data_IF_971057787029
#
_entry.id   IF_971057787029
#
_cell.length_a   1.000
_cell.length_b   1.000
_cell.length_c   1.000
_cell.angle_alpha   90.00
_cell.angle_beta   90.00
_cell.angle_gamma   90.00
#
_symmetry.space_group_name_H-M   'P 1'
#
loop_
_entity.id
_entity.type
_entity.pdbx_description
1 polymer ?
#
# COMPACT_ATOMS: atom_id res chain seq x y z
N UNK A 1 93.92 -20.78 36.55
CA UNK A 1 93.24 -20.70 35.45
C UNK A 1 93.48 -21.49 34.19
N UNK A 2 92.00 -21.62 33.74
CA UNK A 2 91.23 -21.92 32.36
C UNK A 2 90.14 -21.14 32.10
N UNK A 3 90.42 -20.42 30.76
CA UNK A 3 89.67 -19.95 30.31
C UNK A 3 89.11 -20.25 29.05
N UNK A 4 87.61 -20.38 29.14
CA UNK A 4 87.11 -21.00 27.60
C UNK A 4 86.74 -19.68 27.19
N UNK A 5 86.92 -19.42 26.05
CA UNK A 5 86.32 -18.16 24.66
C UNK A 5 85.28 -18.79 24.08
N UNK A 6 84.43 -18.43 24.55
CA UNK A 6 83.01 -18.93 23.34
C UNK A 6 83.11 -17.86 22.32
N UNK A 7 83.07 -18.50 20.97
CA UNK A 7 83.19 -18.60 19.61
C UNK A 7 81.27 -18.06 19.15
N UNK A 8 80.51 -16.60 19.80
CA UNK A 8 78.93 -16.51 19.35
C UNK A 8 79.14 -15.53 17.88
N UNK A 9 78.81 -16.91 17.12
CA UNK A 9 78.48 -16.85 15.86
C UNK A 9 77.12 -16.21 16.03
N UNK A 10 77.14 -14.94 15.31
CA UNK A 10 75.75 -13.76 14.87
C UNK A 10 75.35 -14.34 13.51
N UNK A 11 74.17 -15.51 13.44
CA UNK A 11 74.07 -15.70 12.31
C UNK A 11 72.49 -14.68 11.72
N UNK A 12 73.10 -13.50 10.58
CA UNK A 12 72.06 -12.82 10.49
C UNK A 12 71.23 -13.63 9.37
N UNK A 13 69.95 -13.56 9.57
CA UNK A 13 68.94 -14.26 9.21
C UNK A 13 68.05 -12.60 7.90
N UNK A 14 68.75 -13.05 6.85
CA UNK A 14 68.45 -11.60 6.21
C UNK A 14 67.05 -12.57 5.42
N UNK A 15 66.22 -11.82 6.24
CA UNK A 15 64.56 -12.26 5.29
C UNK A 15 64.24 -11.66 4.56
N UNK A 16 64.19 -12.33 3.42
CA UNK A 16 63.74 -11.89 2.01
C UNK A 16 62.21 -12.02 1.87
N UNK A 17 62.11 -10.63 1.88
CA UNK A 17 60.76 -9.97 1.63
C UNK A 17 60.39 -10.42 0.30
N UNK A 18 59.34 -11.35 0.45
CA UNK A 18 58.45 -11.73 -1.32
C UNK A 18 57.61 -10.63 -1.29
N UNK A 19 57.98 -10.15 -2.18
CA UNK A 19 56.61 -8.79 -2.46
C UNK A 19 55.61 -9.57 -3.63
N UNK A 20 54.75 -10.05 -2.52
CA UNK A 20 53.37 -10.46 -3.23
C UNK A 20 52.80 -9.53 -4.30
N UNK A 21 53.20 -10.29 -5.76
CA UNK A 21 52.03 -9.56 -6.47
C UNK A 21 50.51 -9.18 -6.44
N UNK A 22 50.27 -8.30 -5.74
CA UNK A 22 48.94 -8.44 -5.71
C UNK A 22 48.29 -7.28 -7.12
N UNK A 23 47.14 -7.82 -7.00
CA UNK A 23 46.56 -7.18 -8.78
C UNK A 23 45.38 -7.31 -8.54
N UNK A 24 43.91 -6.59 -9.14
CA UNK A 24 42.71 -6.70 -8.79
C UNK A 24 42.06 -8.37 -9.27
N UNK A 25 41.55 -8.16 -8.37
CA UNK A 25 40.48 -10.08 -8.93
C UNK A 25 38.94 -9.47 -8.86
N UNK A 26 38.52 -10.12 -10.32
CA UNK A 26 37.33 -9.68 -10.50
C UNK A 26 36.16 -10.68 -9.19
N UNK A 27 36.64 -11.64 -9.24
CA UNK A 27 35.90 -12.74 -8.04
C UNK A 27 36.31 -13.34 -7.20
N UNK A 28 36.49 -13.08 -5.53
CA UNK A 28 37.13 -13.57 -4.84
C UNK A 28 36.90 -15.06 -4.22
N UNK A 29 37.79 -15.90 -3.72
CA UNK A 29 37.16 -17.35 -2.78
C UNK A 29 36.21 -17.18 -2.17
N UNK A 30 36.43 -15.53 -1.58
CA UNK A 30 35.12 -15.36 -0.33
C UNK A 30 33.74 -14.85 -1.19
N UNK A 31 33.73 -14.86 -2.36
CA UNK A 31 32.86 -14.31 -3.33
C UNK A 31 32.66 -12.68 -3.34
N UNK A 32 33.37 -12.02 -2.64
CA UNK A 32 33.07 -10.31 -2.94
C UNK A 32 34.06 -10.58 -4.09
N UNK A 33 33.65 -9.23 -4.84
CA UNK A 33 33.55 -9.06 -6.35
C UNK A 33 34.84 -7.80 -6.03
N UNK A 34 35.39 -7.27 -7.43
CA UNK A 34 36.58 -6.11 -8.01
C UNK A 34 37.39 -6.08 -6.70
N UNK A 35 37.85 -7.11 -5.86
CA UNK A 35 39.44 -6.66 -4.97
C UNK A 35 40.48 -6.66 -5.29
N UNK A 36 41.27 -5.66 -4.46
CA UNK A 36 42.22 -5.48 -5.02
C UNK A 36 43.12 -7.01 -3.79
N UNK A 37 43.74 -8.05 -4.44
CA UNK A 37 43.85 -9.08 -3.50
C UNK A 37 45.14 -9.85 -3.87
N UNK A 38 45.88 -10.81 -3.73
CA UNK A 38 46.32 -11.82 -4.27
C UNK A 38 46.23 -12.51 -5.20
N UNK A 39 46.52 -13.47 -6.22
CA UNK A 39 46.11 -14.16 -7.25
C UNK A 39 45.54 -15.36 -6.40
N UNK A 40 46.10 -15.99 -5.18
CA UNK A 40 45.79 -17.08 -4.34
C UNK A 40 44.36 -17.23 -3.92
N UNK A 41 43.70 -16.09 -3.47
CA UNK A 41 42.46 -15.60 -3.38
C UNK A 41 41.19 -14.86 -4.31
N UNK A 42 41.83 -15.18 -5.41
CA UNK A 42 40.78 -14.96 -6.88
C UNK A 42 40.80 -16.52 -7.57
N UNK A 43 38.81 -16.28 -7.30
CA UNK A 43 38.21 -17.32 -7.83
C UNK A 43 37.93 -16.95 -8.99
N UNK A 44 37.94 -16.11 -9.72
CA UNK A 44 37.68 -15.43 -11.30
C UNK A 44 38.77 -14.39 -11.65
N UNK A 45 39.10 -14.32 -12.92
CA UNK A 45 39.88 -13.27 -13.23
C UNK A 45 40.77 -12.87 -12.63
N UNK A 46 42.33 -12.51 -12.91
CA UNK A 46 43.31 -12.02 -11.57
C UNK A 46 44.09 -10.68 -12.51
N UNK A 47 44.04 -9.46 -12.84
CA UNK A 47 44.38 -9.13 -13.32
C UNK A 47 46.02 -8.37 -12.74
N UNK A 48 46.92 -9.17 -13.21
CA UNK A 48 48.14 -9.43 -12.05
C UNK A 48 48.85 -7.56 -12.10
N UNK A 49 49.58 -6.79 -10.80
CA UNK A 49 49.43 -5.50 -10.89
C UNK A 49 48.64 -4.29 -11.21
N UNK A 50 47.39 -4.48 -11.49
CA UNK A 50 46.54 -3.65 -11.49
C UNK A 50 45.61 -3.34 -10.54
N UNK A 51 45.24 -2.02 -10.20
CA UNK A 51 44.25 -1.63 -9.12
C UNK A 51 43.12 -1.98 -9.95
N UNK A 52 41.92 -2.25 -9.00
CA UNK A 52 40.26 -2.20 -9.60
C UNK A 52 40.25 -1.20 -10.26
N UNK A 53 40.67 -0.05 -9.89
CA UNK A 53 40.24 1.29 -10.65
C UNK A 53 40.45 1.42 -11.66
N UNK A 54 41.64 0.66 -12.38
CA UNK A 54 42.03 0.62 -13.94
C UNK A 54 41.52 -0.15 -14.37
N UNK A 55 40.87 -1.57 -13.77
CA UNK A 55 40.13 -2.49 -14.80
C UNK A 55 39.15 -2.34 -15.42
N UNK A 56 38.58 -2.65 -16.49
CA UNK A 56 37.59 -1.62 -17.05
C UNK A 56 36.30 -3.10 -16.67
N UNK A 57 36.36 -3.86 -16.23
CA UNK A 57 34.91 -4.63 -15.56
C UNK A 57 34.89 -4.26 -14.32
N UNK A 58 35.73 -3.67 -13.62
CA UNK A 58 35.93 -2.98 -12.14
C UNK A 58 35.63 -1.24 -11.97
N UNK A 59 35.45 -0.91 -13.32
CA UNK A 59 34.74 0.77 -13.32
C UNK A 59 33.58 0.52 -12.42
N UNK A 60 33.61 1.93 -12.00
CA UNK A 60 31.79 1.65 -10.84
C UNK A 60 30.89 2.85 -11.84
N UNK A 61 29.81 2.50 -11.70
CA UNK A 61 28.49 3.48 -12.79
C UNK A 61 27.46 2.93 -11.95
N UNK A 62 26.56 3.18 -12.55
CA UNK A 62 25.45 2.70 -11.97
C UNK A 62 24.75 1.60 -12.53
N UNK A 63 24.13 0.68 -12.00
CA UNK A 63 23.57 -0.75 -12.22
C UNK A 63 21.65 -0.67 -11.65
N UNK A 64 21.25 -1.00 -12.48
CA UNK A 64 20.14 -1.38 -12.90
C UNK A 64 19.38 -2.36 -12.94
N UNK A 65 18.88 -3.30 -11.84
CA UNK A 65 18.18 -4.66 -11.76
C UNK A 65 16.77 -4.64 -11.31
N UNK A 66 16.31 -5.82 -11.54
CA UNK A 66 14.96 -6.41 -10.67
C UNK A 66 15.32 -6.09 -9.30
N UNK A 67 16.27 -5.75 -8.95
CA UNK A 67 16.27 -5.91 -7.42
C UNK A 67 16.28 -4.39 -7.00
N UNK A 68 16.11 -3.27 -8.14
CA UNK A 68 16.57 -1.88 -8.09
C UNK A 68 17.91 -1.11 -8.24
N UNK A 69 18.28 0.24 -8.30
CA UNK A 69 19.11 0.90 -8.39
C UNK A 69 20.45 0.97 -7.95
N UNK A 70 21.37 0.64 -8.10
CA UNK A 70 23.04 0.79 -6.90
C UNK A 70 23.83 1.61 -8.12
N UNK A 71 24.12 2.82 -7.23
CA UNK A 71 24.97 3.62 -7.69
C UNK A 71 26.52 3.14 -7.25
N UNK A 72 27.41 3.71 -7.82
CA UNK A 72 28.71 3.17 -7.55
C UNK A 72 29.33 1.68 -7.43
N UNK A 73 28.27 1.09 -8.40
CA UNK A 73 28.36 -0.50 -8.12
C UNK A 73 29.74 -0.26 -9.60
N UNK A 74 30.80 -1.81 -9.68
CA UNK A 74 31.31 -2.16 -10.88
C UNK A 74 30.46 -2.70 -11.51
N UNK A 75 30.92 -3.11 -12.67
CA UNK A 75 30.03 -3.39 -14.12
C UNK A 75 30.30 -4.84 -14.09
N UNK A 76 31.52 -5.48 -13.54
CA UNK A 76 31.08 -6.83 -13.27
C UNK A 76 29.82 -7.24 -12.05
N UNK A 77 30.18 -6.47 -10.95
CA UNK A 77 28.89 -6.79 -9.75
C UNK A 77 27.61 -6.37 -10.19
N UNK A 78 27.55 -5.72 -11.32
CA UNK A 78 26.42 -5.21 -11.98
C UNK A 78 25.95 -6.51 -12.51
N UNK A 79 26.81 -6.93 -13.36
CA UNK A 79 26.35 -7.99 -14.14
C UNK A 79 26.23 -9.54 -13.52
N UNK A 80 26.73 -9.83 -12.52
CA UNK A 80 26.69 -10.92 -11.47
C UNK A 80 24.88 -10.94 -10.85
N UNK A 81 24.60 -9.72 -10.71
CA UNK A 81 23.01 -9.72 -10.06
C UNK A 81 22.66 -9.26 -11.28
N UNK A 82 22.81 -9.69 -12.63
CA UNK A 82 22.09 -9.67 -14.14
C UNK A 82 21.40 -8.05 -14.39
N UNK A 83 22.07 -7.11 -13.79
CA UNK A 83 21.82 -5.84 -13.73
C UNK A 83 22.27 -5.30 -15.01
N UNK A 84 21.99 -4.16 -15.67
CA UNK A 84 22.05 -3.56 -16.94
C UNK A 84 23.12 -2.58 -16.11
N UNK A 85 24.33 -2.34 -16.77
CA UNK A 85 25.25 -1.28 -16.50
C UNK A 85 25.46 -0.28 -17.07
N UNK A 86 25.29 1.08 -16.37
CA UNK A 86 25.97 2.38 -17.24
C UNK A 86 27.06 2.87 -16.73
N UNK A 87 27.76 3.29 -17.40
CA UNK A 87 28.94 3.91 -17.11
C UNK A 87 28.76 5.80 -16.87
N UNK A 88 29.74 6.46 -16.11
CA UNK A 88 29.97 7.55 -15.80
C UNK A 88 28.56 8.26 -16.08
N UNK A 89 27.29 7.49 -15.85
CA UNK A 89 26.09 7.87 -15.26
C UNK A 89 25.68 7.54 -13.62
N UNK A 90 25.26 8.63 -12.78
CA UNK A 90 24.23 8.35 -11.74
C UNK A 90 22.77 7.95 -12.23
N UNK A 91 22.37 6.86 -10.98
CA UNK A 91 21.38 6.14 -11.27
C UNK A 91 20.38 6.97 -11.33
N UNK A 92 19.92 8.14 -10.30
CA UNK A 92 19.16 9.28 -10.33
C UNK A 92 18.61 10.09 -11.91
N UNK A 93 19.71 10.28 -13.02
CA UNK A 93 19.43 10.16 -14.05
C UNK A 93 18.31 9.35 -14.99
N UNK A 94 18.18 7.87 -14.65
CA UNK A 94 16.96 7.49 -14.69
C UNK A 94 15.54 7.07 -14.25
N UNK A 95 14.49 7.46 -14.86
CA UNK A 95 13.41 7.61 -13.70
C UNK A 95 12.85 6.28 -13.17
N UNK A 96 13.44 5.53 -13.15
CA UNK A 96 13.15 4.32 -12.65
C UNK A 96 14.19 4.00 -11.43
N UNK A 97 15.40 4.96 -11.04
CA UNK A 97 15.69 5.12 -10.20
C UNK A 97 16.02 6.48 -9.19
N UNK A 98 14.61 7.23 -10.02
CA UNK A 98 14.20 8.02 -8.69
C UNK A 98 13.46 7.39 -7.56
N UNK A 99 14.16 8.26 -6.45
CA UNK A 99 13.28 8.21 -5.16
C UNK A 99 12.03 8.49 -4.95
N UNK A 100 10.94 7.91 -4.66
CA UNK A 100 9.53 8.07 -4.26
C UNK A 100 9.56 7.27 -3.19
N UNK A 101 8.11 8.13 -2.29
CA UNK A 101 7.79 7.84 -0.94
C UNK A 101 6.58 6.45 -1.80
N UNK A 102 6.43 5.47 -0.72
CA UNK A 102 5.44 4.19 -2.20
C UNK A 102 4.86 3.84 -0.47
N UNK A 103 3.41 4.27 -0.74
CA UNK A 103 2.36 3.62 0.51
C UNK A 103 1.82 2.44 -0.11
N UNK A 104 2.38 1.46 1.00
CA UNK A 104 1.72 -0.08 0.77
C UNK A 104 0.58 0.17 1.95
N UNK A 105 -1.08 0.39 1.44
CA UNK A 105 -1.85 -0.06 2.78
C UNK A 105 -1.84 1.68 3.53
N UNK A 106 -1.47 1.53 5.10
CA UNK A 106 -1.35 2.19 5.69
C UNK A 106 0.38 2.55 6.26
N UNK A 107 1.16 1.91 5.29
CA UNK A 107 2.78 1.32 5.64
C UNK A 107 3.73 2.39 4.47
N UNK A 108 4.64 3.59 4.72
CA UNK A 108 5.26 4.24 3.98
C UNK A 108 6.85 3.57 3.85
N UNK A 109 7.59 3.78 2.97
CA UNK A 109 8.91 3.21 2.20
C UNK A 109 9.08 4.67 0.98
N UNK A 110 10.19 4.91 1.37
CA UNK A 110 11.20 5.42 0.34
C UNK A 110 11.98 4.19 -0.15
N UNK A 111 11.58 4.56 -1.07
CA UNK A 111 12.48 3.47 -2.38
C UNK A 111 12.83 4.03 -3.88
N UNK A 112 12.85 3.06 -4.91
CA UNK A 112 12.79 3.62 -6.25
C UNK A 112 11.68 3.33 -6.89
N UNK A 113 11.20 4.95 -7.28
CA UNK A 113 9.70 4.52 -8.14
C UNK A 113 9.77 3.13 -8.91
N UNK A 114 11.03 2.73 -9.57
CA UNK A 114 10.80 1.35 -10.29
C UNK A 114 10.32 0.33 -9.27
N UNK A 115 10.95 0.42 -7.81
CA UNK A 115 10.67 -0.70 -7.44
C UNK A 115 9.07 -0.60 -6.55
N UNK A 116 8.46 0.60 -6.27
CA UNK A 116 7.12 1.17 -5.99
C UNK A 116 6.06 0.57 -7.13
N UNK A 117 6.62 1.10 -8.65
CA UNK A 117 6.14 0.51 -9.65
C UNK A 117 5.68 -1.24 -9.60
N UNK A 118 6.82 -1.55 -9.37
CA UNK A 118 6.55 -3.11 -9.38
C UNK A 118 5.17 -3.49 -8.20
N UNK A 119 5.67 -2.42 -7.21
CA UNK A 119 4.43 -3.19 -6.35
C UNK A 119 2.57 -2.90 -6.72
N UNK A 120 3.32 -1.82 -7.69
CA UNK A 120 1.61 -1.41 -8.26
C UNK A 120 1.33 -2.15 -9.07
N UNK A 121 1.61 -3.06 -9.90
CA UNK A 121 1.99 -3.66 -10.88
C UNK A 121 1.43 -5.02 -10.34
N UNK A 122 1.81 -4.95 -8.93
CA UNK A 122 1.39 -6.56 -8.54
C UNK A 122 -0.09 -6.46 -7.48
N UNK A 123 -0.61 -5.37 -6.32
CA UNK A 123 -1.14 -5.11 -5.70
C UNK A 123 -2.32 -3.99 -6.50
N UNK A 124 -1.71 -3.69 -7.28
CA UNK A 124 -2.88 -2.46 -7.79
C UNK A 124 -2.71 -1.26 -7.14
N UNK A 125 -3.21 0.05 -7.94
CA UNK A 125 -3.09 1.30 -7.77
C UNK A 125 -4.39 1.73 -6.99
N UNK A 126 -4.90 0.76 -6.45
CA UNK A 126 -5.82 1.28 -5.11
C UNK A 126 -5.43 1.12 -4.12
N UNK A 127 -4.57 0.29 -3.61
CA UNK A 127 -3.49 -0.68 -2.42
C UNK A 127 -2.31 -0.16 -2.44
N UNK A 128 -1.98 0.22 -3.52
CA UNK A 128 -0.07 0.79 -3.71
C UNK A 128 -0.46 2.66 -4.08
N UNK A 129 0.37 3.01 -3.60
CA UNK A 129 0.15 4.66 -3.92
C UNK A 129 1.84 5.39 -4.09
N UNK A 130 2.23 5.97 -5.29
CA UNK A 130 3.83 6.59 -5.02
C UNK A 130 3.13 7.95 -4.90
N UNK A 131 4.22 9.15 -4.04
CA UNK A 131 4.22 10.33 -3.90
C UNK A 131 5.66 10.89 -3.73
N UNK A 132 5.64 12.25 -3.82
CA UNK A 132 7.10 12.77 -4.55
C UNK A 132 7.49 12.80 -2.79
N UNK A 133 8.87 12.79 -2.91
CA UNK A 133 8.89 12.96 -1.00
C UNK A 133 10.71 13.23 -1.94
N UNK A 134 11.63 14.01 -1.35
CA UNK A 134 13.25 14.34 -1.36
C UNK A 134 14.23 13.41 -0.92
N UNK A 135 13.66 12.61 0.31
CA UNK A 135 14.37 12.14 1.03
C UNK A 135 13.04 11.43 2.30
N UNK A 136 14.22 10.32 2.59
CA UNK A 136 13.77 9.43 3.59
C UNK A 136 12.62 10.83 4.94
N UNK A 137 13.32 11.19 5.11
CA UNK A 137 12.77 12.26 6.19
C UNK A 137 11.23 13.02 5.30
N UNK A 138 11.30 13.20 4.41
CA UNK A 138 9.93 13.77 3.46
C UNK A 138 9.12 12.83 3.55
N UNK A 139 9.58 11.55 3.28
CA UNK A 139 8.49 10.58 2.95
C UNK A 139 7.80 10.15 4.62
N UNK A 140 8.72 9.93 5.64
CA UNK A 140 7.91 9.87 7.06
C UNK A 140 7.10 11.55 7.17
N UNK A 141 7.43 12.31 6.70
CA UNK A 141 6.33 13.45 6.86
C UNK A 141 5.07 12.96 6.31
N UNK A 142 5.18 12.53 5.03
CA UNK A 142 4.06 12.05 4.56
C UNK A 142 2.96 11.25 4.93
N UNK A 143 3.66 10.57 5.73
CA UNK A 143 3.16 9.15 7.13
C UNK A 143 2.45 10.17 8.21
N UNK A 144 3.19 10.49 9.10
CA UNK A 144 2.88 11.82 9.74
C UNK A 144 1.68 12.38 9.76
N UNK A 145 1.88 12.88 8.61
CA UNK A 145 0.67 13.65 7.86
C UNK A 145 -0.78 12.66 7.76
N UNK A 146 -1.01 11.85 7.37
CA UNK A 146 -1.81 10.79 7.66
C UNK A 146 -2.39 9.95 9.07
N UNK A 147 -1.55 10.53 10.06
CA UNK A 147 -2.24 10.02 11.32
C UNK A 147 -3.12 10.47 11.87
N UNK A 148 -3.78 9.93 12.60
CA UNK A 148 -5.81 10.54 12.91
C UNK A 148 -5.47 10.39 14.22
N UNK A 149 -6.37 11.64 14.43
CA UNK A 149 -6.49 12.36 15.98
C UNK A 149 -7.31 13.22 15.95
N UNK A 150 -7.46 13.61 17.48
CA UNK A 150 -8.44 14.85 17.87
C UNK A 150 -7.59 16.02 17.45
N UNK A 151 -7.92 16.92 16.43
CA UNK A 151 -7.95 18.35 16.88
C UNK A 151 -8.85 19.38 17.53
N UNK A 152 -7.49 20.21 18.59
CA UNK A 152 -7.92 21.35 19.19
C UNK A 152 -7.68 22.25 18.44
N UNK A 153 -8.87 23.21 18.58
CA UNK A 153 -8.85 24.74 17.70
C UNK A 153 -9.67 25.63 18.66
N UNK A 154 -9.35 26.90 18.37
CA UNK A 154 -10.51 27.71 19.11
C UNK A 154 -11.88 27.66 18.63
N UNK A 155 -12.37 26.77 17.50
CA UNK A 155 -13.45 27.08 16.85
C UNK A 155 -14.09 25.55 17.44
N UNK A 156 -13.52 25.01 18.06
CA UNK A 156 -13.95 23.26 18.43
C UNK A 156 -12.96 22.28 18.49
N UNK A 157 -12.95 21.11 18.49
CA UNK A 157 -12.03 19.98 18.55
C UNK A 157 -12.71 18.71 17.47
N UNK A 158 -12.51 18.21 16.73
CA UNK A 158 -12.51 17.07 15.79
C UNK A 158 -11.43 16.26 15.24
N UNK A 159 -11.95 15.14 15.38
CA UNK A 159 -10.97 13.83 14.99
C UNK A 159 -11.04 14.12 12.95
N UNK A 160 -9.66 14.52 12.69
CA UNK A 160 -9.03 14.62 11.61
C UNK A 160 -7.57 13.53 11.58
N UNK A 161 -7.06 13.90 10.33
CA UNK A 161 -5.81 13.82 10.10
C UNK A 161 -4.87 14.77 10.35
N UNK A 162 -3.52 14.68 10.64
CA UNK A 162 -2.10 15.45 11.44
C UNK A 162 -2.47 16.98 10.35
N UNK A 163 -2.46 16.31 8.70
CA UNK A 163 -2.32 17.59 8.00
C UNK A 163 -3.69 18.41 7.95
N UNK A 164 -4.70 17.72 8.36
CA UNK A 164 -6.36 18.31 8.18
C UNK A 164 -5.94 19.51 9.57
N UNK A 165 -5.34 19.14 10.56
CA UNK A 165 -5.53 20.21 11.64
C UNK A 165 -4.76 21.22 11.45
N UNK A 166 -3.56 20.95 10.65
CA UNK A 166 -2.02 21.83 9.79
C UNK A 166 -1.14 21.78 11.33
N UNK A 167 -0.90 21.03 12.71
CA UNK A 167 -0.20 21.18 13.31
C UNK A 167 0.48 19.88 13.74
N UNK A 168 1.82 19.41 13.90
CA UNK A 168 1.97 17.89 14.85
C UNK A 168 1.90 17.68 16.42
N UNK A 169 1.52 18.62 16.70
CA UNK A 169 1.37 18.48 18.46
C UNK A 169 1.08 19.72 19.02
N UNK A 170 0.54 19.66 20.10
CA UNK A 170 -0.38 20.54 20.81
C UNK A 170 0.48 21.84 21.64
N UNK A 171 0.25 22.66 21.64
CA UNK A 171 0.86 23.69 22.26
C UNK A 171 0.92 24.21 23.98
N UNK A 172 1.41 24.95 24.63
CA UNK A 172 1.53 25.05 25.96
C UNK A 172 0.00 25.35 26.89
N UNK A 173 -0.93 25.98 25.89
CA UNK A 173 -2.59 26.16 25.96
C UNK A 173 -3.09 25.14 25.45
N UNK A 174 -2.94 23.93 24.74
CA UNK A 174 -3.75 22.78 25.07
C UNK A 174 -4.07 22.46 23.58
N UNK A 175 -3.62 23.41 22.42
CA UNK A 175 -4.58 23.32 21.00
C UNK A 175 -3.11 23.08 20.02
N UNK A 176 -4.13 21.94 19.44
CA UNK A 176 -3.11 21.88 18.20
C UNK A 176 -3.50 19.90 17.90
N UNK A 177 -2.90 19.17 17.35
CA UNK A 177 -2.98 17.46 17.11
C UNK A 177 -2.43 17.05 18.16
N UNK A 178 -3.69 15.83 18.52
CA UNK A 178 -3.37 14.92 19.72
C UNK A 178 -3.83 13.72 19.10
N UNK A 179 -2.29 13.08 18.44
CA UNK A 179 -2.01 11.58 17.65
C UNK A 179 -3.02 10.72 18.09
N UNK A 180 -3.82 9.53 17.74
CA UNK A 180 -4.11 8.58 17.92
C UNK A 180 -5.03 8.70 19.24
N UNK A 181 -5.75 9.68 19.85
CA UNK A 181 -6.32 10.41 20.37
C UNK A 181 -7.56 10.55 19.79
N UNK A 182 -8.52 9.82 20.53
CA UNK A 182 -10.39 10.63 20.66
C UNK A 182 -10.45 12.05 21.68
N UNK A 183 -11.55 12.69 20.87
CA UNK A 183 -11.93 14.02 21.64
C UNK A 183 -12.47 14.01 22.89
N UNK A 184 -13.21 13.28 23.00
CA UNK A 184 -13.31 12.90 24.15
C UNK A 184 -12.27 12.66 25.76
N UNK A 185 -11.50 12.02 25.23
CA UNK A 185 -10.50 11.72 25.92
C UNK A 185 -9.46 12.73 25.66
N UNK A 186 -8.94 13.59 24.67
CA UNK A 186 -8.74 14.82 25.02
C UNK A 186 -9.12 15.67 25.94
N UNK A 187 -10.51 15.76 25.64
CA UNK A 187 -11.57 17.21 26.77
C UNK A 187 -11.19 16.45 28.17
N UNK A 188 -10.98 15.33 28.75
CA UNK A 188 -10.53 14.69 29.62
C UNK A 188 -9.25 15.45 29.90
N UNK A 189 -8.38 14.87 29.37
CA UNK A 189 -6.61 15.38 29.73
C UNK A 189 -6.71 17.47 29.86
N UNK A 190 -7.27 17.95 28.86
CA UNK A 190 -6.79 19.01 28.89
C UNK A 190 -7.75 19.96 30.32
N UNK A 191 -8.82 19.50 30.70
CA UNK A 191 -9.72 19.50 31.85
C UNK A 191 -8.87 19.01 32.90
N UNK A 192 -7.96 18.09 32.88
CA UNK A 192 -6.93 17.63 34.00
C UNK A 192 -5.64 18.66 34.55
N UNK A 193 -5.47 18.96 33.07
CA UNK A 193 -4.12 19.67 33.08
C UNK A 193 -4.08 21.38 32.81
N UNK A 194 -5.76 21.51 33.78
CA UNK A 194 -6.40 23.24 33.53
C UNK A 194 -6.16 24.00 32.10
N UNK A 195 -5.72 23.50 31.11
CA UNK A 195 -5.29 24.16 29.99
C UNK A 195 -6.28 24.79 29.51
N UNK A 196 -5.71 25.83 28.59
CA UNK A 196 -7.35 27.23 28.31
C UNK A 196 -7.95 26.35 26.51
N UNK A 197 -7.36 25.25 26.08
CA UNK A 197 -8.02 24.60 25.43
C UNK A 197 -9.41 24.09 25.94
N UNK A 198 -9.34 23.92 27.05
CA UNK A 198 -10.65 22.96 27.84
C UNK A 198 -11.93 23.27 27.88
N UNK A 199 -12.00 24.77 27.19
CA UNK A 199 -12.94 25.77 27.36
C UNK A 199 -13.58 25.56 25.72
N UNK A 200 -12.48 25.01 24.81
CA UNK A 200 -13.20 24.75 23.58
C UNK A 200 -13.10 23.56 23.32
N UNK A 201 -12.63 22.53 23.89
CA UNK A 201 -12.84 21.41 23.81
C UNK A 201 -13.34 20.28 24.95
N UNK A 202 -14.70 20.36 24.82
CA UNK A 202 -15.78 19.89 26.06
C UNK A 202 -16.53 18.65 25.65
N UNK A 203 -16.01 18.08 24.95
CA UNK A 203 -16.65 16.48 24.60
C UNK A 203 -16.87 15.44 25.86
N UNK A 204 -17.99 14.79 25.43
CA UNK A 204 -18.61 13.92 26.49
C UNK A 204 -18.89 12.99 25.73
N UNK A 205 -18.75 11.07 26.18
CA UNK A 205 -18.94 10.28 25.60
C UNK A 205 -20.43 10.35 25.28
N UNK A 206 -20.99 9.93 24.42
CA UNK A 206 -22.31 9.66 24.15
C UNK A 206 -22.88 8.41 24.78
N UNK A 207 -23.92 8.37 24.92
CA UNK A 207 -24.95 7.12 25.39
C UNK A 207 -25.08 5.90 24.34
N UNK A 208 -25.34 6.13 22.99
CA UNK A 208 -25.78 5.57 22.18
C UNK A 208 -24.92 5.31 20.77
N UNK A 209 -24.46 4.50 20.45
CA UNK A 209 -23.66 4.11 19.31
C UNK A 209 -24.20 4.50 18.66
N UNK A 210 -23.30 4.64 17.02
CA UNK A 210 -24.16 4.96 15.94
C UNK A 210 -23.48 4.01 15.00
N UNK A 211 -23.76 3.88 13.58
CA UNK A 211 -23.00 3.49 12.31
C UNK A 211 -21.82 4.66 11.69
N UNK A 212 -20.36 4.04 11.85
CA UNK A 212 -19.52 4.69 11.20
C UNK A 212 -20.19 5.17 9.43
N UNK A 213 -19.15 5.57 8.90
CA UNK A 213 -19.54 6.93 7.76
C UNK A 213 -19.17 5.27 6.51
N UNK A 214 -18.47 4.14 7.20
CA UNK A 214 -18.70 3.12 6.02
C UNK A 214 -19.84 1.47 6.09
N UNK A 215 -20.44 2.65 7.75
CA UNK A 215 -21.67 1.70 7.84
C UNK A 215 -21.02 -0.10 8.19
N UNK A 216 -19.69 -0.15 8.32
CA UNK A 216 -19.10 -1.56 8.84
C UNK A 216 -18.80 -1.64 10.46
N UNK A 217 -18.75 -0.89 11.18
CA UNK A 217 -18.55 -0.43 12.02
C UNK A 217 -19.67 0.03 13.14
N UNK A 218 -19.77 -0.27 14.02
CA UNK A 218 -20.95 0.40 15.09
C UNK A 218 -19.30 1.40 16.47
N UNK A 219 -19.53 2.47 16.49
CA UNK A 219 -18.89 3.42 16.93
C UNK A 219 -19.29 4.19 17.86
N UNK A 220 -18.74 4.88 18.93
CA UNK A 220 -19.24 5.66 20.09
C UNK A 220 -19.06 7.05 18.88
N UNK A 221 -19.91 7.67 19.86
CA UNK A 221 -19.61 9.33 19.47
C UNK A 221 -19.85 10.32 20.68
N UNK A 222 -19.01 11.23 20.75
CA UNK A 222 -18.75 12.07 21.40
C UNK A 222 -19.91 13.64 21.27
N UNK A 223 -20.56 14.15 22.53
CA UNK A 223 -20.97 15.20 22.39
C UNK A 223 -20.80 15.88 21.29
N UNK A 224 -19.48 16.19 20.77
CA UNK A 224 -18.86 17.13 19.86
C UNK A 224 -19.45 16.45 18.33
N UNK A 225 -20.14 15.26 18.17
CA UNK A 225 -20.43 14.64 16.69
C UNK A 225 -19.18 13.84 16.40
N UNK A 226 -18.12 13.64 17.23
CA UNK A 226 -17.17 13.00 16.85
C UNK A 226 -16.96 11.35 17.07
N UNK A 227 -16.91 10.88 16.16
CA UNK A 227 -16.21 9.27 15.94
C UNK A 227 -15.23 8.79 17.02
N UNK A 228 -15.66 7.73 18.00
CA UNK A 228 -15.04 7.66 18.98
C UNK A 228 -14.40 6.07 18.77
N UNK A 229 -14.32 5.40 20.06
CA UNK A 229 -13.75 4.02 19.96
C UNK A 229 -14.58 2.36 19.05
N UNK A 230 -14.46 1.88 17.97
CA UNK A 230 -15.10 0.95 17.91
C UNK A 230 -15.84 -0.33 18.87
N UNK A 231 -16.72 0.35 18.99
CA UNK A 231 -17.64 -1.10 19.73
C UNK A 231 -17.90 -2.23 19.32
N UNK A 232 -17.97 -2.47 18.17
CA UNK A 232 -18.57 -3.61 17.19
C UNK A 232 -18.02 -3.20 15.87
N UNK A 233 -17.40 -4.48 15.35
CA UNK A 233 -16.82 -4.32 13.94
C UNK A 233 -17.75 -5.18 13.45
N UNK A 234 -18.87 -5.07 12.36
CA UNK A 234 -19.94 -5.66 11.12
C UNK A 234 -18.70 -6.99 10.56
N UNK A 235 -19.51 -8.27 10.31
CA UNK A 235 -18.53 -9.18 9.84
C UNK A 235 -18.82 -8.92 8.04
N UNK A 236 -18.32 -7.70 7.49
CA UNK A 236 -18.95 -7.80 5.88
C UNK A 236 -17.80 -8.99 5.37
N UNK A 237 -19.22 -9.40 4.12
CA UNK A 237 -20.05 -8.78 3.37
C UNK A 237 -21.12 -9.68 3.90
N UNK A 238 -21.58 -10.36 5.20
CA UNK A 238 -22.44 -11.08 5.52
C UNK A 238 -23.63 -9.69 6.54
N UNK A 239 -22.71 -9.16 7.26
CA UNK A 239 -23.45 -8.28 8.34
C UNK A 239 -23.07 -6.80 8.16
N UNK A 240 -23.90 -5.54 7.97
CA UNK A 240 -23.13 -4.39 7.80
C UNK A 240 -24.03 -3.61 9.21
N UNK A 241 -23.61 -2.47 9.51
CA UNK A 241 -24.20 -1.46 10.46
C UNK A 241 -25.15 -1.05 10.07
N UNK A 242 -26.76 -1.28 10.71
CA UNK A 242 -27.17 -0.58 10.35
C UNK A 242 -28.38 0.19 11.57
N UNK A 243 -28.66 1.71 11.26
CA UNK A 243 -29.36 2.47 12.43
C UNK A 243 -30.90 2.10 12.26
N UNK A 244 -31.88 1.33 13.67
CA UNK A 244 -32.96 1.25 13.62
C UNK A 244 -33.71 2.03 14.77
N UNK A 245 -34.45 2.80 14.86
CA UNK A 245 -35.31 3.57 15.83
C UNK A 245 -33.43 4.47 17.03
N UNK A 246 -32.58 4.55 15.93
CA UNK A 246 -31.51 4.95 16.77
C UNK A 246 -30.84 4.47 17.66
N UNK A 247 -30.56 2.82 16.92
CA UNK A 247 -29.75 2.08 17.56
C UNK A 247 -29.15 1.30 16.35
N UNK A 248 -27.71 1.44 16.80
CA UNK A 248 -26.95 0.74 15.87
C UNK A 248 -26.47 -0.80 15.96
N UNK A 249 -26.85 -1.63 15.07
CA UNK A 249 -26.29 -2.88 14.97
C UNK A 249 -26.04 -3.85 13.77
N UNK A 250 -25.02 -4.76 13.96
CA UNK A 250 -24.37 -5.20 13.08
C UNK A 250 -25.99 -6.44 12.38
N UNK A 251 -26.89 -5.89 11.15
CA UNK A 251 -27.34 -6.64 10.52
C UNK A 251 -27.07 -7.39 9.58
N UNK A 252 -27.07 -8.70 9.13
CA UNK A 252 -27.68 -9.30 7.75
C UNK A 252 -28.16 -8.00 6.99
N UNK A 253 -27.11 -7.19 6.22
CA UNK A 253 -27.49 -6.16 4.76
C UNK A 253 -28.26 -7.22 4.60
N UNK A 254 -29.52 -6.62 3.97
CA UNK A 254 -30.07 -7.91 3.32
C UNK A 254 -31.73 -6.87 2.32
N UNK A 255 -31.10 -7.16 1.02
CA UNK A 255 -32.47 -5.98 0.12
C UNK A 255 -33.93 -6.89 0.02
N UNK A 256 -34.78 -6.17 0.29
CA UNK A 256 -35.69 -6.68 -0.14
C UNK A 256 -36.36 -5.69 -1.43
N UNK A 257 -36.54 -6.40 -2.49
CA UNK A 257 -36.90 -5.64 -3.76
C UNK A 257 -38.04 -6.64 -4.23
N UNK A 258 -39.10 -5.32 -4.27
CA UNK A 258 -40.46 -5.74 -5.40
C UNK A 258 -40.15 -6.09 -6.73
N UNK A 259 -40.14 -6.72 -6.95
CA UNK A 259 -40.67 -6.69 -8.45
C UNK A 259 -41.61 -5.82 -8.93
N UNK A 260 -41.13 -4.70 -9.66
CA UNK A 260 -42.67 -3.87 -10.76
C UNK A 260 -42.67 -4.99 -11.76
N UNK A 261 -44.16 -4.82 -11.43
CA UNK A 261 -45.21 -5.35 -12.77
C UNK A 261 -44.82 -5.55 -14.15
N UNK A 262 -43.16 -4.50 -14.65
CA UNK A 262 -42.57 -4.47 -15.53
C UNK A 262 -41.23 -4.98 -16.01
N UNK A 263 -41.03 -5.48 -14.87
CA UNK A 263 -39.58 -6.25 -14.84
C UNK A 263 -40.02 -7.86 -14.55
N UNK A 264 -38.93 -8.52 -15.17
CA UNK A 264 -38.95 -9.50 -15.07
C UNK A 264 -37.53 -10.59 -14.60
N UNK A 265 -37.75 -11.21 -13.63
CA UNK A 265 -35.94 -11.88 -13.08
C UNK A 265 -35.86 -12.73 -14.30
N UNK A 266 -34.76 -13.35 -14.13
CA UNK A 266 -34.00 -14.21 -15.47
C UNK A 266 -34.64 -16.03 -14.76
N UNK A 267 -34.32 -15.89 -13.59
CA UNK A 267 -34.67 -16.96 -12.29
C UNK A 267 -35.88 -16.68 -12.13
N UNK A 268 -36.60 -17.43 -11.98
CA UNK A 268 -38.41 -17.54 -10.94
C UNK A 268 -38.32 -17.87 -9.57
N UNK A 269 -36.98 -18.35 -9.42
CA UNK A 269 -36.92 -19.20 -7.91
C UNK A 269 -35.98 -17.77 -7.11
N UNK A 270 -35.46 -17.00 -7.81
CA UNK A 270 -35.40 -15.84 -7.01
C UNK A 270 -36.35 -15.47 -5.98
N UNK A 271 -35.92 -15.30 -4.65
CA UNK A 271 -36.58 -14.64 -3.44
C UNK A 271 -35.87 -13.03 -3.29
N UNK A 272 -37.49 -12.51 -3.47
CA UNK A 272 -37.32 -11.02 -3.38
C UNK A 272 -36.12 -10.36 -2.23
N UNK A 273 -35.56 -11.67 -1.48
CA UNK A 273 -34.33 -11.02 -0.69
C UNK A 273 -33.00 -11.57 -0.95
N UNK A 274 -32.07 -10.53 -1.00
CA UNK A 274 -30.67 -10.97 -1.41
C UNK A 274 -30.05 -9.97 -0.47
N UNK A 275 -28.43 -10.72 -0.20
CA UNK A 275 -27.76 -10.34 0.84
C UNK A 275 -27.02 -8.78 0.08
N UNK A 276 -26.33 -8.23 0.86
CA UNK A 276 -25.53 -7.61 0.63
C UNK A 276 -24.56 -7.48 -0.60
N UNK A 277 -24.11 -6.59 -1.09
CA UNK A 277 -23.38 -6.83 -2.43
C UNK A 277 -23.83 -8.08 -3.64
N UNK A 278 -24.84 -8.75 -3.37
CA UNK A 278 -25.67 -9.42 -4.31
C UNK A 278 -26.04 -8.49 -5.69
N UNK A 279 -26.17 -9.32 -6.78
CA UNK A 279 -26.85 -8.59 -7.62
C UNK A 279 -26.95 -9.49 -9.27
N UNK A 280 -28.19 -8.97 -9.37
CA UNK A 280 -29.05 -9.56 -10.13
C UNK A 280 -29.29 -9.18 -11.76
N UNK A 281 -29.68 -9.97 -12.49
CA UNK A 281 -30.52 -9.18 -13.70
C UNK A 281 -32.14 -9.17 -13.75
N UNK A 282 -32.32 -8.20 -14.06
CA UNK A 282 -33.77 -7.85 -14.54
C UNK A 282 -34.42 -7.55 -15.57
N UNK A 283 -35.23 -7.84 -16.46
CA UNK A 283 -35.39 -7.49 -17.48
C UNK A 283 -37.19 -6.70 -17.95
N UNK A 284 -37.01 -5.99 -19.00
CA UNK A 284 -38.74 -5.44 -19.16
C UNK A 284 -39.01 -6.27 -20.17
N UNK A 285 -39.69 -7.66 -19.66
CA UNK A 285 -40.17 -8.92 -20.11
C UNK A 285 -39.23 -9.75 -20.73
N UNK A 286 -39.85 -10.97 -21.11
CA UNK A 286 -39.17 -12.32 -21.17
C UNK A 286 -37.36 -12.21 -22.31
N UNK A 287 -36.45 -12.45 -21.33
CA UNK A 287 -35.29 -12.34 -22.29
C UNK A 287 -34.92 -14.48 -22.79
N UNK A 288 -33.68 -13.85 -23.33
CA UNK A 288 -33.40 -14.75 -24.51
C UNK A 288 -34.46 -15.59 -25.11
N UNK A 289 -33.66 -16.96 -25.80
CA UNK A 289 -34.43 -17.64 -26.28
C UNK A 289 -35.44 -17.46 -28.06
N UNK A 290 -34.69 -16.22 -27.93
CA UNK A 290 -36.06 -15.08 -28.67
C UNK A 290 -36.94 -14.35 -28.36
N UNK A 291 -37.00 -14.25 -27.39
CA UNK A 291 -38.16 -13.98 -26.78
C UNK A 291 -38.07 -12.26 -26.41
N UNK A 292 -36.65 -11.46 -26.83
CA UNK A 292 -36.60 -10.78 -26.50
C UNK A 292 -37.55 -9.22 -26.83
N UNK A 293 -38.16 -8.79 -26.02
CA UNK A 293 -39.38 -7.51 -27.01
C UNK A 293 -38.37 -6.43 -27.24
N UNK A 294 -38.57 -6.14 -28.52
CA UNK A 294 -38.02 -4.89 -29.27
C UNK A 294 -38.35 -3.63 -28.46
N UNK A 295 -37.17 -2.72 -28.06
CA UNK A 295 -36.84 -1.82 -27.19
C UNK A 295 -36.93 -2.13 -25.40
N UNK A 296 -36.98 -3.27 -25.13
CA UNK A 296 -36.77 -3.96 -23.68
C UNK A 296 -35.34 -3.28 -24.01
N UNK A 297 -35.36 -3.18 -22.22
CA UNK A 297 -33.96 -2.63 -21.79
C UNK A 297 -33.32 -4.05 -20.75
N UNK A 298 -32.75 -4.40 -20.19
CA UNK A 298 -31.43 -5.06 -19.17
C UNK A 298 -31.45 -3.93 -17.53
N UNK A 299 -31.46 -4.65 -16.53
CA UNK A 299 -30.81 -3.93 -15.83
C UNK A 299 -30.53 -4.96 -14.79
N UNK A 300 -29.22 -4.62 -13.74
CA UNK A 300 -28.78 -4.82 -13.24
C UNK A 300 -29.19 -4.12 -11.64
N UNK A 301 -29.75 -5.40 -10.75
CA UNK A 301 -30.19 -4.80 -9.47
C UNK A 301 -28.97 -5.08 -8.33
N UNK A 302 -28.67 -4.45 -7.64
CA UNK A 302 -27.54 -4.32 -6.79
C UNK A 302 -28.38 -4.43 -5.14
N UNK A 303 -27.67 -4.81 -4.15
CA UNK A 303 -27.78 -4.81 -2.62
C UNK A 303 -26.98 -3.78 -2.11
N UNK A 304 -26.96 -2.52 -2.22
CA UNK A 304 -25.79 -1.92 -1.49
C UNK A 304 -26.03 -1.64 -0.16
N UNK A 305 -25.38 -2.01 0.82
CA UNK A 305 -26.01 -1.68 2.69
C UNK A 305 -27.10 -1.82 2.98
N UNK A 306 -27.89 -2.68 2.40
CA UNK A 306 -29.19 -2.72 2.45
C UNK A 306 -29.99 -1.74 1.53
N UNK A 307 -29.64 -0.95 1.02
CA UNK A 307 -30.42 -0.67 -0.45
C UNK A 307 -30.58 -0.98 -1.93
N UNK A 308 -31.57 -1.13 -2.07
CA UNK A 308 -31.65 -1.59 -3.45
C UNK A 308 -31.50 -0.48 -4.77
N UNK A 309 -30.34 -0.79 -5.61
CA UNK A 309 -29.82 0.02 -6.54
C UNK A 309 -30.28 -0.49 -8.07
N UNK A 310 -31.17 -0.01 -8.50
CA UNK A 310 -31.28 -0.49 -9.77
C UNK A 310 -30.51 0.12 -10.98
N UNK A 311 -29.55 -0.60 -12.08
CA UNK A 311 -28.85 0.26 -13.00
C UNK A 311 -29.58 -0.17 -14.24
N UNK A 312 -29.48 0.62 -15.22
CA UNK A 312 -29.85 0.19 -16.87
C UNK A 312 -28.26 -0.34 -17.52
N UNK A 313 -28.53 -1.31 -17.84
CA UNK A 313 -27.68 -1.77 -19.10
C UNK A 313 -27.91 -0.51 -20.41
N UNK A 314 -26.86 -0.59 -20.94
CA UNK A 314 -26.93 0.41 -22.28
C UNK A 314 -27.62 0.69 -22.95
N UNK A 315 -28.55 1.26 -23.91
CA UNK A 315 -29.35 1.41 -24.27
C UNK A 315 -29.44 0.66 -25.95
N UNK A 316 -30.17 0.30 -26.86
CA UNK A 316 -30.28 -0.44 -27.81
C UNK A 316 -29.71 -1.86 -27.45
N UNK A 317 -29.13 -2.11 -26.59
CA UNK A 317 -29.02 -3.32 -26.42
C UNK A 317 -27.19 -3.40 -26.77
N UNK A 318 -26.78 -2.55 -26.67
CA UNK A 318 -25.31 -2.26 -26.69
C UNK A 318 -24.75 -3.38 -25.69
N UNK A 319 -25.24 -3.15 -24.27
CA UNK A 319 -25.36 -4.10 -23.51
C UNK A 319 -26.58 -4.71 -23.30
N UNK A 320 -25.98 -6.42 -22.47
CA UNK A 320 -26.89 -7.06 -21.88
C UNK A 320 -26.54 -7.27 -20.68
N UNK A 321 -27.45 -6.94 -19.73
CA UNK A 321 -27.30 -7.82 -17.93
C UNK A 321 -27.10 -9.57 -18.25
N UNK A 322 -25.72 -10.03 -17.18
CA UNK A 322 -25.46 -11.54 -17.34
C UNK A 322 -25.37 -11.98 -15.78
N UNK A 323 -25.64 -12.48 -14.97
CA UNK A 323 -25.51 -13.11 -14.25
C UNK A 323 -25.15 -14.33 -13.64
N UNK A 324 -23.79 -14.53 -12.79
CA UNK A 324 -23.59 -15.60 -12.24
C UNK A 324 -23.57 -15.49 -10.80
N UNK A 325 -23.06 -17.00 -10.97
CA UNK A 325 -23.13 -17.50 -8.76
C UNK A 325 -21.37 -17.51 -8.77
N UNK A 326 -20.80 -17.19 -7.62
CA UNK A 326 -19.77 -16.72 -7.58
C UNK A 326 -19.35 -16.66 -6.16
N UNK A 327 -18.49 -17.93 -4.90
CA UNK A 327 -18.09 -17.96 -4.43
C UNK A 327 -19.13 -17.37 -3.39
N UNK A 328 -19.96 -18.10 -3.42
CA UNK A 328 -21.07 -18.08 -2.39
C UNK A 328 -22.67 -17.19 -3.08
N UNK A 329 -22.33 -15.90 -3.83
CA UNK A 329 -22.88 -15.21 -4.25
C UNK A 329 -23.50 -14.93 -5.19
N UNK A 330 -24.88 -14.11 -5.47
CA UNK A 330 -25.67 -14.17 -6.99
C UNK A 330 -24.69 -12.55 -7.59
N UNK A 331 -24.29 -12.72 -8.76
CA UNK A 331 -23.20 -11.58 -9.12
C UNK A 331 -24.41 -11.39 -10.63
N UNK A 332 -23.94 -10.15 -11.09
CA UNK A 332 -24.61 -9.41 -12.36
C UNK A 332 -23.70 -8.34 -12.59
N UNK A 333 -23.66 -8.24 -13.88
CA UNK A 333 -23.52 -7.23 -14.81
C UNK A 333 -23.72 -7.02 -15.81
N UNK A 334 -23.52 -5.30 -16.48
CA UNK A 334 -24.27 -5.47 -18.02
C UNK A 334 -22.78 -5.43 -18.66
N UNK A 335 -22.63 -7.01 -19.65
CA UNK A 335 -21.64 -6.37 -20.15
C UNK A 335 -22.05 -6.37 -21.69
N UNK A 336 -20.89 -5.75 -22.23
CA UNK A 336 -20.71 -5.31 -24.24
C UNK A 336 -21.75 -6.75 -24.94
N UNK A 337 -22.70 -6.52 -25.62
CA UNK A 337 -23.29 -7.34 -26.40
C UNK A 337 -22.46 -6.99 -27.74
N UNK A 338 -21.06 -7.85 -27.95
CA UNK A 338 -20.57 -7.95 -28.62
C UNK A 338 -20.41 -8.97 -29.52
N UNK A 339 -21.57 -9.46 -30.35
CA UNK A 339 -21.27 -10.87 -30.99
C UNK A 339 -20.22 -11.01 -31.89
N UNK A 340 -18.99 -11.79 -30.85
CA UNK A 340 -17.66 -12.16 -31.73
C UNK A 340 -18.48 -12.70 -32.78
N UNK A 341 -18.07 -12.54 -34.48
CA UNK A 341 -18.48 -13.26 -35.43
C UNK A 341 -17.55 -14.13 -36.15
N UNK A 342 -16.80 -14.42 -35.09
CA UNK A 342 -15.56 -15.40 -35.81
C UNK A 342 -15.34 -16.82 -34.79
N UNK A 343 -16.53 -17.02 -36.00
CA UNK A 343 -16.40 -18.73 -36.32
C UNK A 343 -17.15 -18.77 -37.09
N UNK A 344 -16.92 -18.71 -38.45
CA UNK A 344 -17.51 -18.80 -39.74
C UNK A 344 -15.86 -19.92 -40.39
#
# INVERSE_FOLDING_TARGET
>A
MKGWIYLFVFLFLVSFGYAENNGCCLLTTAGDSCVYTTESNCAEDFVNGALCENTDACRTGCCISEEGCFEETADYTCSLNSGEFFDDQICSAFETCQMTCCKVGSDYSFMNSGECQALIDEYGSDVVGSYSASDEAACEELEDQEQTGCCVTTSGCSMGTQAECGSSSYNSEGFGFFENEYCDSVSSYLAEKDYVAKDYCACEVSSEPVCDSDGLNIVEVDSCENYGEVVEACNFPDEICIENNGVAECSLGSCYFELSDKLVPYNPLWQNNFRNLESRCLYEGPAGNYQDLPGSRHYVTRCLAGEVVLEPCDDYREQVCVDNYVDDFDWAECVSNTVDSEEE
#
